data_IF_359015900006
#
_entry.id   IF_359015900006
#
_cell.length_a   1.000
_cell.length_b   1.000
_cell.length_c   1.000
_cell.angle_alpha   90.00
_cell.angle_beta   90.00
_cell.angle_gamma   90.00
#
_symmetry.space_group_name_H-M   'P 1'
#
loop_
_entity.id
_entity.type
_entity.pdbx_description
1 polymer ?
#
# COMPACT_ATOMS: atom_id res chain seq x y z
N UNK A 1 -46.02 23.94 74.24
CA UNK A 1 -44.95 24.66 73.79
C UNK A 1 -44.05 23.39 72.66
N UNK A 2 -43.70 23.42 71.33
CA UNK A 2 -43.28 22.94 71.03
C UNK A 2 -41.25 22.39 70.66
N UNK A 3 -41.64 21.61 70.49
CA UNK A 3 -40.08 20.48 70.16
C UNK A 3 -40.34 19.71 68.81
N UNK A 4 -40.35 20.42 67.44
CA UNK A 4 -39.41 19.59 66.20
C UNK A 4 -38.33 19.04 66.32
N UNK A 5 -38.40 17.82 66.45
CA UNK A 5 -37.12 17.49 65.90
C UNK A 5 -36.75 16.35 65.27
N UNK A 6 -37.89 15.53 63.92
CA UNK A 6 -38.15 14.92 63.08
C UNK A 6 -37.90 15.32 61.55
N UNK A 7 -36.91 15.38 61.17
CA UNK A 7 -36.50 15.86 59.82
C UNK A 7 -34.94 15.80 59.05
N UNK A 8 -33.88 15.77 59.89
CA UNK A 8 -32.41 15.51 59.75
C UNK A 8 -31.50 14.42 59.76
N UNK A 9 -32.39 12.84 59.73
CA UNK A 9 -31.43 11.54 59.57
C UNK A 9 -31.76 10.71 58.42
N UNK A 10 -32.93 11.24 57.41
CA UNK A 10 -32.93 10.44 56.41
C UNK A 10 -32.48 10.70 55.12
N UNK A 11 -31.64 12.06 55.15
CA UNK A 11 -30.55 12.84 53.76
C UNK A 11 -29.42 12.18 53.97
N UNK A 12 -29.35 11.85 54.77
CA UNK A 12 -27.73 11.19 54.91
C UNK A 12 -27.11 9.78 54.60
N UNK A 13 -28.60 9.07 54.10
CA UNK A 13 -28.12 7.84 54.03
C UNK A 13 -28.28 7.37 52.58
N UNK A 14 -28.85 8.77 51.45
CA UNK A 14 -29.07 7.90 50.20
C UNK A 14 -27.92 8.59 49.30
N UNK A 15 -26.91 9.26 49.70
CA UNK A 15 -25.99 9.73 48.60
C UNK A 15 -24.54 8.40 48.93
N UNK A 16 -24.57 8.03 49.24
CA UNK A 16 -23.42 6.86 49.48
C UNK A 16 -23.64 5.65 48.84
N UNK A 17 -25.14 5.34 48.28
CA UNK A 17 -25.26 4.00 47.42
C UNK A 17 -24.92 4.25 46.07
N UNK A 18 -24.52 5.30 45.90
CA UNK A 18 -24.10 5.88 44.14
C UNK A 18 -22.85 5.91 43.92
N UNK A 19 -21.97 5.30 44.73
CA UNK A 19 -20.23 5.63 44.65
C UNK A 19 -19.89 4.37 44.44
N UNK A 20 -20.53 3.06 44.20
CA UNK A 20 -20.35 2.02 44.30
C UNK A 20 -20.88 1.08 43.30
N UNK A 21 -20.30 1.84 41.87
CA UNK A 21 -21.30 1.06 40.22
C UNK A 21 -19.91 1.93 39.57
N UNK A 22 -18.47 1.80 39.83
CA UNK A 22 -17.48 1.75 39.29
C UNK A 22 -16.59 1.21 39.88
N UNK A 23 -16.70 -0.01 40.12
CA UNK A 23 -15.93 -1.46 40.22
C UNK A 23 -15.61 -1.39 37.99
N UNK A 24 -14.77 -0.31 38.15
CA UNK A 24 -14.38 -0.71 35.99
C UNK A 24 -14.30 -2.50 36.35
N UNK A 25 -15.26 -2.70 34.93
CA UNK A 25 -14.44 -3.59 34.03
C UNK A 25 -12.84 -3.37 33.77
N UNK A 26 -11.76 -3.67 35.11
CA UNK A 26 -10.61 -4.61 34.46
C UNK A 26 -11.22 -5.28 33.36
N UNK A 27 -11.08 -4.60 32.67
CA UNK A 27 -10.85 -5.42 30.68
C UNK A 27 -9.85 -5.98 30.94
N UNK A 28 -9.72 -7.38 32.04
CA UNK A 28 -8.30 -7.79 31.37
C UNK A 28 -7.96 -7.69 30.27
N UNK A 29 -7.50 -6.81 29.78
CA UNK A 29 -6.62 -6.60 28.17
C UNK A 29 -5.44 -7.28 28.06
N UNK A 30 -4.99 -8.80 29.14
CA UNK A 30 -5.18 -10.14 28.80
C UNK A 30 -5.62 -10.62 27.26
N UNK A 31 -6.48 -10.07 26.66
CA UNK A 31 -6.70 -9.88 25.15
C UNK A 31 -5.49 -10.47 24.68
N UNK A 32 -4.70 -10.69 24.57
CA UNK A 32 -3.64 -10.63 23.66
C UNK A 32 -3.96 -11.71 22.28
N UNK A 33 -4.02 -10.14 21.03
CA UNK A 33 -4.61 -10.75 19.79
C UNK A 33 -3.77 -12.26 19.75
N UNK A 34 -4.78 -13.37 19.37
CA UNK A 34 -4.24 -14.52 19.47
C UNK A 34 -3.01 -14.57 17.95
N UNK A 35 -2.27 -14.51 17.99
CA UNK A 35 -1.16 -14.82 17.20
C UNK A 35 -1.31 -15.42 15.56
N UNK A 36 -1.40 -14.17 15.12
CA UNK A 36 -1.75 -14.18 13.72
C UNK A 36 -0.96 -15.48 12.70
N UNK A 37 -1.67 -16.28 11.90
CA UNK A 37 -1.32 -17.09 10.86
C UNK A 37 -0.13 -16.90 10.27
N UNK A 38 1.07 -17.51 9.91
CA UNK A 38 1.93 -17.08 8.29
C UNK A 38 1.73 -16.97 7.47
N UNK A 39 2.22 -15.82 6.39
CA UNK A 39 1.28 -15.35 5.69
C UNK A 39 2.45 -16.16 4.83
N UNK A 40 1.44 -16.84 3.54
CA UNK A 40 1.85 -17.94 2.66
C UNK A 40 1.46 -17.25 1.20
N UNK A 41 1.84 -16.34 0.45
CA UNK A 41 1.53 -16.00 -0.64
C UNK A 41 1.39 -16.68 -2.02
N UNK A 42 0.46 -16.27 -2.86
CA UNK A 42 1.02 -17.11 -4.11
C UNK A 42 1.66 -16.14 -5.15
N UNK A 43 2.91 -17.10 -5.62
CA UNK A 43 3.45 -16.59 -7.14
C UNK A 43 2.50 -15.34 -7.89
N UNK A 44 3.10 -14.29 -8.21
CA UNK A 44 2.54 -13.46 -9.05
C UNK A 44 2.55 -13.87 -10.35
N UNK A 45 1.13 -13.52 -11.01
CA UNK A 45 1.03 -14.52 -12.50
C UNK A 45 1.74 -13.59 -13.41
N UNK A 46 2.46 -14.46 -14.39
CA UNK A 46 3.00 -14.31 -15.85
C UNK A 46 2.67 -12.46 -16.39
N UNK A 47 3.99 -12.40 -16.55
CA UNK A 47 3.60 -10.90 -17.66
C UNK A 47 2.97 -11.52 -18.62
N UNK A 48 1.83 -10.56 -19.12
CA UNK A 48 1.11 -10.42 -20.13
C UNK A 48 1.44 -9.19 -21.23
N UNK A 49 1.93 -9.78 -22.01
CA UNK A 49 2.51 -8.49 -23.22
C UNK A 49 0.99 -8.44 -24.06
N UNK A 50 0.35 -7.19 -24.45
CA UNK A 50 -0.68 -6.93 -25.14
C UNK A 50 -0.22 -5.57 -25.94
N UNK A 51 -0.27 -5.56 -27.37
CA UNK A 51 -0.32 -4.00 -28.01
C UNK A 51 1.08 -3.34 -28.32
N UNK A 52 1.17 -2.42 -28.85
CA UNK A 52 2.14 -1.94 -29.67
C UNK A 52 2.52 -0.38 -28.86
N UNK A 53 3.89 -0.09 -29.07
CA UNK A 53 3.88 0.99 -28.52
C UNK A 53 3.64 2.05 -29.42
N UNK A 54 3.79 1.80 -30.95
CA UNK A 54 3.30 2.11 -31.93
C UNK A 54 2.15 3.47 -31.86
N UNK A 55 1.11 2.71 -30.83
CA UNK A 55 -0.06 3.49 -30.51
C UNK A 55 -0.05 4.38 -29.40
N UNK A 56 0.29 5.40 -28.84
CA UNK A 56 0.61 6.05 -27.84
C UNK A 56 -0.11 6.01 -26.96
N UNK A 57 -2.03 6.21 -27.09
CA UNK A 57 -2.70 5.52 -26.08
C UNK A 57 -2.61 4.18 -25.56
N UNK A 58 -2.14 3.57 -25.93
CA UNK A 58 -1.90 2.22 -24.83
C UNK A 58 -0.49 1.95 -24.04
N UNK A 59 0.34 2.85 -24.43
CA UNK A 59 1.62 3.12 -23.38
C UNK A 59 0.88 4.06 -22.04
N UNK A 60 0.11 4.88 -22.86
CA UNK A 60 -0.48 6.73 -21.34
C UNK A 60 -1.44 5.09 -20.81
N UNK A 61 -2.35 4.45 -21.28
CA UNK A 61 -3.32 3.71 -20.66
C UNK A 61 -2.35 2.47 -19.52
N UNK A 62 -1.27 1.75 -19.78
CA UNK A 62 -0.39 1.48 -18.82
C UNK A 62 0.27 2.62 -17.48
N UNK A 63 1.09 3.23 -18.07
CA UNK A 63 1.62 4.39 -17.27
C UNK A 63 0.65 4.77 -16.43
N UNK A 64 -0.60 5.34 -16.71
CA UNK A 64 -1.58 5.85 -15.91
C UNK A 64 -2.31 4.88 -14.82
N UNK A 65 -1.47 3.65 -14.97
CA UNK A 65 -2.04 2.57 -13.76
C UNK A 65 -0.57 2.20 -12.95
N UNK A 66 0.31 1.75 -13.88
CA UNK A 66 1.50 1.25 -13.33
C UNK A 66 2.25 2.54 -12.26
N UNK A 67 2.62 3.65 -12.76
CA UNK A 67 2.95 4.61 -12.50
C UNK A 67 2.90 4.64 -10.73
N UNK A 68 1.38 5.51 -11.15
CA UNK A 68 0.75 5.71 -9.30
C UNK A 68 0.70 4.60 -8.32
N UNK A 69 0.47 2.84 -8.86
CA UNK A 69 0.41 1.53 -8.46
C UNK A 69 2.26 1.69 -7.23
N UNK A 70 3.19 1.99 -8.37
CA UNK A 70 4.30 2.08 -7.85
C UNK A 70 5.31 2.61 -7.37
N UNK A 71 4.43 4.10 -7.15
CA UNK A 71 4.88 5.17 -6.04
C UNK A 71 3.70 5.35 -4.83
N UNK A 72 3.01 4.79 -4.37
CA UNK A 72 1.81 3.76 -3.58
C UNK A 72 2.74 2.66 -2.77
N UNK A 73 3.03 1.38 -3.35
CA UNK A 73 3.81 0.46 -3.25
C UNK A 73 5.15 1.17 -2.54
N UNK A 74 5.99 1.51 -2.83
CA UNK A 74 7.45 2.17 -2.25
C UNK A 74 6.93 3.00 -1.26
N UNK A 75 5.64 3.90 -1.61
CA UNK A 75 5.65 4.75 0.23
C UNK A 75 4.80 3.53 1.44
N UNK A 76 4.20 2.78 1.15
CA UNK A 76 3.73 1.45 1.86
C UNK A 76 5.35 0.26 2.30
N UNK A 77 6.22 0.27 1.72
CA UNK A 77 7.12 -0.37 1.53
C UNK A 77 8.11 0.37 2.40
N UNK A 78 8.52 2.22 2.59
CA UNK A 78 8.92 2.85 3.30
C UNK A 78 8.33 2.54 4.83
N UNK A 79 6.87 2.63 4.77
CA UNK A 79 6.42 2.54 6.33
C UNK A 79 6.25 1.56 6.54
N UNK A 80 6.90 0.20 6.22
CA UNK A 80 6.37 -1.17 6.66
C UNK A 80 8.00 -1.42 7.03
N UNK A 81 8.77 -0.70 6.41
CA UNK A 81 10.40 -1.05 6.39
C UNK A 81 10.58 -0.53 8.05
N UNK A 82 9.82 0.54 8.53
CA UNK A 82 10.56 0.81 9.98
C UNK A 82 9.51 -0.17 11.06
N UNK A 83 8.96 -0.96 10.61
CA UNK A 83 7.99 -1.18 11.79
C UNK A 83 8.61 -2.23 12.06
N UNK A 84 8.38 -3.13 13.09
CA UNK A 84 8.44 -4.59 13.92
C UNK A 84 7.75 -5.47 13.21
N UNK A 85 8.23 -7.02 13.46
CA UNK A 85 7.75 -8.04 12.24
C UNK A 85 6.31 -7.93 12.74
N UNK A 86 6.02 -7.47 14.08
CA UNK A 86 4.59 -7.99 14.19
C UNK A 86 3.41 -7.29 13.78
N UNK A 87 3.71 -6.06 13.18
CA UNK A 87 3.13 -5.16 12.76
C UNK A 87 2.85 -4.72 11.36
N UNK A 88 3.58 -5.59 10.95
CA UNK A 88 4.13 -5.53 9.09
C UNK A 88 3.07 -6.21 8.25
N UNK A 89 1.94 -7.22 8.92
CA UNK A 89 0.96 -7.88 8.48
C UNK A 89 0.33 -7.72 7.25
N UNK A 90 -0.62 -6.45 8.05
CA UNK A 90 -1.38 -6.04 6.90
C UNK A 90 -0.53 -5.11 5.83
N UNK A 91 0.47 -4.89 5.63
CA UNK A 91 1.40 -3.84 5.34
C UNK A 91 1.78 -4.59 4.49
N UNK A 92 2.17 -6.42 4.53
CA UNK A 92 2.63 -7.33 3.73
C UNK A 92 1.45 -8.15 2.37
N UNK A 93 0.16 -7.76 3.15
CA UNK A 93 -1.00 -8.05 2.34
C UNK A 93 -1.15 -7.26 1.61
N UNK A 94 -1.03 -6.09 1.85
CA UNK A 94 -1.42 -4.60 0.87
C UNK A 94 -0.14 -4.34 -0.30
N UNK A 95 0.71 -4.93 0.00
CA UNK A 95 1.77 -4.52 -0.98
C UNK A 95 2.03 -5.70 -1.96
N UNK A 96 1.27 -6.95 -1.68
CA UNK A 96 0.98 -8.13 -2.83
C UNK A 96 -0.53 -7.83 -2.88
N UNK A 97 -1.29 -7.31 -3.16
CA UNK A 97 -2.32 -6.68 -3.79
C UNK A 97 -1.93 -5.59 -4.39
N UNK A 98 -1.19 -4.77 -4.40
CA UNK A 98 -0.34 -3.91 -5.45
C UNK A 98 0.64 -4.76 -6.38
N UNK A 99 1.32 -5.76 -5.73
CA UNK A 99 2.40 -6.26 -7.10
C UNK A 99 1.00 -6.84 -7.98
N UNK A 100 -0.01 -7.60 -7.46
CA UNK A 100 -1.12 -8.61 -8.03
C UNK A 100 -1.54 -7.50 -9.49
N UNK A 101 -1.88 -6.46 -8.92
CA UNK A 101 -2.82 -5.56 -9.99
C UNK A 101 -1.44 -4.78 -10.60
N UNK A 102 -0.18 -4.45 -10.53
CA UNK A 102 0.72 -4.50 -11.35
C UNK A 102 0.78 -5.93 -12.25
N UNK A 103 1.07 -6.59 -12.04
CA UNK A 103 1.43 -8.37 -12.42
C UNK A 103 0.16 -8.09 -13.68
N UNK A 104 -1.19 -8.32 -13.36
CA UNK A 104 -2.52 -8.09 -14.23
C UNK A 104 -2.38 -6.92 -15.41
N UNK A 105 -1.88 -6.07 -15.41
CA UNK A 105 -2.01 -4.69 -16.23
C UNK A 105 -0.90 -5.48 -17.38
N UNK A 106 -1.98 -5.15 -18.38
CA UNK A 106 -1.61 -5.51 -19.87
C UNK A 106 -0.45 -4.52 -20.27
N UNK A 107 0.54 -4.92 -20.61
CA UNK A 107 1.39 -4.46 -21.35
C UNK A 107 1.95 -4.05 -22.32
N UNK A 108 2.62 -2.98 -22.94
CA UNK A 108 2.20 -2.69 -24.30
C UNK A 108 4.22 -3.07 -24.37
N UNK A 109 4.62 -3.84 -25.42
CA UNK A 109 5.77 -4.16 -25.99
C UNK A 109 7.26 -3.22 -25.34
N UNK A 110 6.99 -1.73 -25.59
CA UNK A 110 7.92 -1.07 -25.05
C UNK A 110 8.22 -0.84 -23.55
N UNK A 111 6.57 -1.56 -22.84
CA UNK A 111 6.81 -1.19 -21.37
C UNK A 111 6.69 -2.32 -20.56
N UNK A 112 7.34 -3.93 -21.54
CA UNK A 112 7.35 -5.22 -20.80
C UNK A 112 8.70 -5.30 -19.99
N UNK A 113 9.93 -4.32 -20.51
CA UNK A 113 11.48 -4.48 -19.82
C UNK A 113 11.01 -3.78 -18.38
N UNK A 114 10.50 -2.66 -18.54
CA UNK A 114 10.19 -1.95 -17.00
C UNK A 114 9.39 -2.92 -16.55
N UNK A 115 8.22 -3.68 -16.67
CA UNK A 115 7.07 -3.77 -16.17
C UNK A 115 7.65 -5.34 -15.54
N UNK A 116 8.91 -5.69 -16.46
CA UNK A 116 9.69 -7.14 -15.78
C UNK A 116 10.48 -6.54 -14.40
N UNK A 117 11.06 -5.45 -14.50
CA UNK A 117 12.03 -5.15 -13.39
C UNK A 117 10.99 -4.59 -12.66
N UNK A 118 9.80 -4.17 -12.89
CA UNK A 118 9.06 -3.65 -11.20
C UNK A 118 7.80 -5.10 -10.59
N UNK A 119 7.87 -5.68 -11.55
CA UNK A 119 6.98 -7.31 -11.24
C UNK A 119 8.38 -7.77 -9.86
N UNK A 120 9.94 -8.23 -10.40
CA UNK A 120 10.71 -8.46 -9.95
C UNK A 120 11.12 -7.98 -8.61
N UNK A 121 11.05 -6.69 -8.24
CA UNK A 121 11.89 -5.47 -7.58
C UNK A 121 10.35 -6.13 -6.41
N UNK A 122 8.97 -5.81 -6.79
CA UNK A 122 7.96 -5.84 -5.92
C UNK A 122 7.60 -7.31 -5.73
N UNK A 123 7.99 -8.59 -6.05
CA UNK A 123 8.40 -9.64 -5.73
C UNK A 123 9.15 -9.43 -4.45
N UNK A 124 10.10 -9.48 -4.64
CA UNK A 124 11.57 -9.55 -3.77
C UNK A 124 11.24 -8.95 -2.51
N UNK A 125 10.19 -7.53 -2.50
CA UNK A 125 10.03 -7.10 -1.62
C UNK A 125 9.39 -7.35 -0.40
N UNK A 126 7.96 -7.85 -1.49
CA UNK A 126 6.85 -8.89 -0.98
C UNK A 126 7.62 -10.22 0.08
N UNK A 127 8.23 -10.82 -0.57
CA UNK A 127 8.85 -11.77 -0.44
C UNK A 127 9.97 -11.75 1.26
N UNK A 128 10.67 -10.69 1.27
CA UNK A 128 11.13 -10.12 2.24
C UNK A 128 11.12 -9.96 3.58
N UNK A 129 9.52 -9.03 3.28
CA UNK A 129 8.64 -8.92 4.61
C UNK A 129 7.58 -9.64 4.80
N UNK A 130 7.06 -11.16 4.14
CA UNK A 130 6.75 -12.48 4.43
C UNK A 130 7.60 -12.86 5.36
N UNK A 131 8.69 -12.73 5.02
CA UNK A 131 9.92 -13.93 5.78
C UNK A 131 9.90 -13.14 6.83
N UNK A 132 10.25 -11.47 6.93
CA UNK A 132 10.48 -10.88 8.00
C UNK A 132 9.29 -11.44 9.33
N UNK A 133 8.32 -11.39 9.11
CA UNK A 133 6.61 -11.68 9.85
C UNK A 133 6.69 -12.41 9.91
N UNK A 134 7.26 -13.43 9.33
CA UNK A 134 6.70 -15.18 9.86
C UNK A 134 8.47 -15.32 10.32
N UNK A 135 9.14 -14.71 11.25
CA UNK A 135 10.57 -14.55 11.32
C UNK A 135 11.43 -15.58 10.69
N UNK A 136 11.32 -16.50 9.66
CA UNK A 136 12.18 -16.99 8.88
C UNK A 136 12.99 -16.19 7.92
N UNK A 137 13.24 -14.73 7.90
CA UNK A 137 14.18 -13.87 7.31
C UNK A 137 15.33 -14.66 7.98
N UNK A 138 16.59 -14.27 7.08
CA UNK A 138 18.07 -14.80 7.53
C UNK A 138 18.72 -13.67 7.16
N UNK A 139 18.96 -12.49 8.79
CA UNK A 139 19.23 -11.25 8.65
C UNK A 139 18.02 -10.31 8.80
N UNK A 140 18.81 -9.02 8.13
CA UNK A 140 18.28 -7.82 8.63
C UNK A 140 16.95 -7.36 7.75
N UNK A 141 16.15 -7.07 8.22
CA UNK A 141 14.96 -6.50 7.15
C UNK A 141 15.72 -5.47 5.78
N UNK A 142 16.72 -4.68 6.42
CA UNK A 142 16.59 -3.58 5.76
C UNK A 142 17.75 -4.01 4.13
N UNK A 143 18.76 -4.75 4.96
CA UNK A 143 19.77 -5.65 4.01
C UNK A 143 18.89 -6.48 3.09
N UNK A 144 17.71 -7.12 3.71
CA UNK A 144 16.66 -7.89 2.00
C UNK A 144 16.11 -7.05 1.39
N UNK A 145 16.20 -5.81 1.52
CA UNK A 145 15.50 -4.57 0.80
C UNK A 145 15.97 -4.09 -0.23
N UNK A 146 17.33 -4.25 0.33
CA UNK A 146 18.36 -3.26 -0.93
C UNK A 146 18.11 -3.21 -1.97
N UNK A 147 18.33 -4.09 -2.64
CA UNK A 147 17.94 -4.84 -3.77
C UNK A 147 16.85 -4.71 -4.39
N UNK A 148 15.29 -4.91 -3.78
CA UNK A 148 14.35 -3.89 -4.29
C UNK A 148 14.08 -2.91 -4.57
N UNK A 149 14.55 -2.03 -3.54
CA UNK A 149 14.70 -0.56 -3.49
C UNK A 149 15.16 0.23 -4.98
N UNK A 150 16.47 -0.54 -5.02
CA UNK A 150 17.16 -0.63 -6.01
C UNK A 150 16.47 -0.23 -7.16
N UNK A 151 15.84 -2.00 -7.40
CA UNK A 151 15.02 -2.22 -8.51
C UNK A 151 13.25 -1.55 -9.00
N UNK A 152 13.22 -0.89 -7.88
CA UNK A 152 12.34 0.59 -8.19
C UNK A 152 12.20 1.57 -8.44
N UNK A 153 13.62 1.99 -7.94
CA UNK A 153 14.07 3.24 -8.34
C UNK A 153 14.73 3.14 -10.11
N UNK A 154 15.38 1.62 -10.52
CA UNK A 154 15.18 1.70 -12.06
C UNK A 154 14.26 1.68 -12.50
N UNK A 155 13.14 0.83 -12.10
CA UNK A 155 12.20 1.14 -12.74
C UNK A 155 11.34 2.33 -13.23
N UNK A 156 11.39 3.53 -12.00
CA UNK A 156 10.91 4.60 -12.22
C UNK A 156 11.78 5.47 -12.78
N UNK A 157 13.15 5.47 -13.50
CA UNK A 157 14.04 6.25 -14.02
C UNK A 157 13.19 5.49 -15.67
N UNK A 158 13.08 4.53 -15.89
CA UNK A 158 12.52 4.15 -17.33
C UNK A 158 10.89 4.20 -17.32
N UNK A 159 10.00 4.49 -16.48
CA UNK A 159 9.37 5.03 -16.38
C UNK A 159 9.17 6.65 -17.30
N UNK A 160 9.68 7.42 -16.64
CA UNK A 160 9.81 8.65 -17.08
C UNK A 160 10.47 8.92 -18.11
N UNK A 161 11.76 8.20 -18.44
CA UNK A 161 11.83 8.29 -19.81
C UNK A 161 11.09 7.43 -20.99
N UNK A 162 9.94 6.76 -20.37
CA UNK A 162 8.68 6.36 -21.34
C UNK A 162 7.71 7.54 -21.78
N UNK A 163 7.22 7.97 -20.45
CA UNK A 163 6.94 9.34 -20.41
C UNK A 163 6.86 10.53 -21.55
N UNK A 164 8.43 10.89 -21.37
CA UNK A 164 9.38 11.75 -21.67
C UNK A 164 9.12 11.91 -23.36
N UNK A 165 9.27 10.39 -24.00
CA UNK A 165 9.08 9.93 -25.48
C UNK A 165 7.70 9.96 -25.71
N UNK A 166 6.49 9.75 -24.86
CA UNK A 166 5.46 9.43 -25.36
C UNK A 166 4.84 11.53 -25.36
N UNK A 167 4.99 12.62 -24.62
CA UNK A 167 4.84 13.68 -24.78
C UNK A 167 5.20 14.13 -25.59
N UNK A 168 6.79 13.79 -26.38
CA UNK A 168 7.13 14.47 -27.42
C UNK A 168 6.81 13.54 -28.74
N UNK A 169 6.19 12.40 -28.76
CA UNK A 169 5.14 11.98 -29.95
C UNK A 169 4.13 12.73 -29.89
N UNK A 170 3.04 13.24 -29.03
CA UNK A 170 2.28 13.95 -29.01
C UNK A 170 2.96 15.54 -29.32
N UNK A 171 3.68 15.74 -29.21
CA UNK A 171 3.91 17.37 -29.62
C UNK A 171 3.86 17.18 -31.13
N UNK A 172 5.10 16.30 -31.78
CA UNK A 172 5.21 16.08 -33.01
C UNK A 172 3.39 15.84 -33.63
N UNK A 173 2.57 15.04 -33.26
CA UNK A 173 1.61 14.94 -33.71
C UNK A 173 0.28 16.13 -33.71
N UNK A 174 0.17 16.65 -32.90
CA UNK A 174 -0.16 18.41 -32.82
C UNK A 174 0.23 19.28 -33.61
N UNK A 175 1.92 19.06 -33.62
CA UNK A 175 2.27 19.90 -35.11
C UNK A 175 2.08 19.65 -36.24
N UNK A 176 1.88 18.36 -36.79
CA UNK A 176 1.66 17.73 -37.94
C UNK A 176 0.16 17.67 -38.33
N UNK A 177 -0.98 18.12 -37.35
CA UNK A 177 -2.46 18.16 -37.99
C UNK A 177 -2.52 19.49 -38.84
N UNK A 178 -2.84 19.99 -39.42
CA UNK A 178 -2.88 21.49 -39.79
C UNK A 178 -4.00 22.03 -39.88
N UNK A 179 -4.05 22.94 -39.01
CA UNK A 179 -5.23 23.94 -39.04
C UNK A 179 -5.97 24.15 -40.01
N UNK A 180 -7.61 23.79 -40.34
CA UNK A 180 -8.01 23.82 -40.82
C UNK A 180 -8.81 25.13 -41.47
N UNK A 181 -8.43 25.39 -42.80
CA UNK A 181 -8.19 26.58 -43.35
C UNK A 181 -9.61 26.98 -42.88
N UNK A 182 -10.45 28.14 -42.79
CA UNK A 182 -11.62 28.71 -42.55
C UNK A 182 -11.76 29.19 -44.05
N UNK A 183 -13.55 28.17 -43.35
CA UNK A 183 -13.75 27.95 -45.31
C UNK A 183 -14.38 29.80 -45.48
N UNK A 184 -13.90 30.05 -46.76
CA UNK A 184 -14.34 31.38 -47.71
C UNK A 184 -15.49 31.26 -47.88
#
# INVERSE_FOLDING_TARGET
MPARSSLLTKQMLLITSLAVIITGCAINDSGGKPPEAPITLAPPVSLVVEGTCDVTGKLEDWLQVTVPVREQFQSRLNEAAAKNAADIHDDTLYLAGLLDTVARTHTPDCGAEVQRVLITAMTGAVTALQAYFNHTLSGDLNSALADPQKGLSQAASIQNDLITRMKNQYQLENNLTPTPSPAS
#
